data_IF_542388324380
#
_entry.id   IF_542388324380
#
_cell.length_a   1.000
_cell.length_b   1.000
_cell.length_c   1.000
_cell.angle_alpha   90.00
_cell.angle_beta   90.00
_cell.angle_gamma   90.00
#
_symmetry.space_group_name_H-M   'P 1'
#
loop_
_entity.id
_entity.type
_entity.pdbx_description
1 polymer ?
#
# COMPACT_ATOMS: atom_id res chain seq x y z
N UNK A 1 23.69 -13.96 -5.50
CA UNK A 1 22.37 -14.09 -6.11
C UNK A 1 21.25 -14.68 -5.32
N UNK A 2 20.33 -14.01 -4.30
CA UNK A 2 19.58 -14.79 -3.52
C UNK A 2 18.85 -15.34 -4.16
N UNK A 3 18.18 -17.07 -4.08
CA UNK A 3 17.35 -17.46 -4.54
C UNK A 3 15.97 -17.29 -4.07
N UNK A 4 15.09 -16.82 -5.10
CA UNK A 4 13.68 -16.24 -5.38
C UNK A 4 12.98 -16.94 -3.79
N UNK A 5 13.13 -17.95 -4.02
CA UNK A 5 12.11 -19.14 -3.19
C UNK A 5 12.73 -19.02 -1.92
N UNK A 6 13.96 -18.54 -1.37
CA UNK A 6 14.86 -18.11 0.11
C UNK A 6 13.84 -16.79 0.61
N UNK A 7 13.32 -15.67 -0.45
CA UNK A 7 13.40 -14.50 -0.15
C UNK A 7 11.82 -14.63 0.18
N UNK A 8 10.79 -15.70 -0.59
CA UNK A 8 9.33 -16.16 -0.11
C UNK A 8 9.79 -16.86 0.80
N UNK A 9 10.24 -17.69 1.68
CA UNK A 9 10.51 -18.68 2.03
C UNK A 9 10.79 -17.56 3.60
N UNK A 10 11.46 -17.14 3.67
CA UNK A 10 11.90 -15.48 4.45
C UNK A 10 10.76 -15.05 4.54
N UNK A 11 9.97 -14.26 3.84
CA UNK A 11 8.24 -13.82 3.85
C UNK A 11 7.79 -14.60 4.43
N UNK A 12 7.74 -16.16 4.38
CA UNK A 12 6.48 -16.99 5.14
C UNK A 12 6.80 -17.35 6.52
N UNK A 13 8.38 -16.98 6.81
CA UNK A 13 9.01 -17.34 7.90
C UNK A 13 8.77 -16.13 9.02
N UNK A 14 8.90 -15.36 8.87
CA UNK A 14 8.71 -14.54 9.78
C UNK A 14 7.23 -13.96 10.27
N UNK A 15 6.91 -13.99 11.42
CA UNK A 15 5.42 -13.50 11.62
C UNK A 15 5.44 -12.22 11.13
N UNK A 16 5.09 -11.54 10.46
CA UNK A 16 5.07 -10.06 10.70
C UNK A 16 5.03 -9.30 11.81
N UNK A 17 6.31 -8.73 12.53
CA UNK A 17 6.32 -7.86 13.81
C UNK A 17 4.66 -7.37 14.42
N UNK A 18 4.38 -7.67 15.57
CA UNK A 18 3.29 -7.17 16.05
C UNK A 18 3.67 -5.33 16.25
N UNK A 19 4.81 -5.07 16.05
CA UNK A 19 5.15 -3.87 15.69
C UNK A 19 5.39 -2.97 14.49
N UNK A 20 4.64 -3.70 13.20
CA UNK A 20 4.52 -2.74 11.95
C UNK A 20 3.56 -1.94 12.12
N UNK A 21 3.48 -1.11 11.12
CA UNK A 21 2.37 -0.28 10.79
C UNK A 21 1.32 -1.06 9.27
N UNK A 22 0.25 -0.60 9.85
CA UNK A 22 -0.53 -0.99 8.43
C UNK A 22 0.14 -0.44 7.32
N UNK A 23 -0.39 -0.66 6.09
CA UNK A 23 -0.17 -0.47 4.77
C UNK A 23 -1.33 -0.27 4.37
N UNK A 24 -1.67 0.85 3.88
CA UNK A 24 -2.94 1.51 3.21
C UNK A 24 -2.96 1.87 1.90
N UNK A 25 -4.19 0.91 1.08
CA UNK A 25 -4.02 0.64 -0.55
C UNK A 25 -4.98 1.01 -0.93
N UNK A 26 -4.85 1.97 -2.05
CA UNK A 26 -6.35 2.94 -2.16
C UNK A 26 -6.42 2.69 -3.75
N UNK A 27 -7.43 2.89 -4.63
CA UNK A 27 -7.57 2.27 -5.82
C UNK A 27 -7.10 3.80 -6.67
N UNK A 28 -7.04 5.05 -5.58
CA UNK A 28 -7.02 6.76 -6.51
C UNK A 28 -6.74 7.48 -5.33
N UNK A 29 -7.21 8.57 -5.55
CA UNK A 29 -6.96 9.85 -4.48
C UNK A 29 -8.17 9.92 -4.00
N UNK A 30 -9.36 9.44 -4.59
CA UNK A 30 -10.67 10.00 -3.99
C UNK A 30 -10.46 9.57 -2.48
N UNK A 31 -10.35 8.19 -1.95
CA UNK A 31 -10.27 7.58 -0.42
C UNK A 31 -9.29 9.09 0.64
N UNK A 32 -7.99 9.22 -0.07
CA UNK A 32 -7.52 10.25 0.88
C UNK A 32 -8.74 11.25 1.43
N UNK A 33 -9.21 11.26 1.14
CA UNK A 33 -9.96 12.78 1.46
C UNK A 33 -11.85 12.50 1.64
N UNK A 34 -11.91 10.98 1.71
CA UNK A 34 -13.10 10.77 1.62
C UNK A 34 -13.23 9.87 3.85
N UNK A 35 -14.59 10.62 3.89
CA UNK A 35 -15.20 9.62 5.06
C UNK A 35 -15.48 8.40 5.23
N UNK A 36 -14.82 7.53 5.58
CA UNK A 36 -14.75 6.56 6.16
C UNK A 36 -15.43 5.60 7.90
N UNK A 37 -17.03 5.48 7.14
CA UNK A 37 -17.34 5.74 8.58
C UNK A 37 -17.51 7.08 9.76
N UNK A 38 -16.90 6.25 10.62
CA UNK A 38 -16.40 7.41 11.85
C UNK A 38 -15.27 8.29 11.54
N UNK A 39 -14.54 7.98 10.35
CA UNK A 39 -12.99 8.50 10.21
C UNK A 39 -12.90 8.85 8.97
N UNK A 40 -11.49 9.09 8.69
CA UNK A 40 -10.93 8.96 7.20
C UNK A 40 -9.93 8.39 6.94
N UNK A 41 -9.05 8.24 6.04
CA UNK A 41 -7.53 7.54 5.71
C UNK A 41 -6.88 8.12 6.62
N UNK A 42 -6.97 10.00 6.63
CA UNK A 42 -5.88 10.27 7.07
C UNK A 42 -6.29 10.63 8.80
N UNK A 43 -6.67 10.06 8.86
CA UNK A 43 -7.68 10.31 11.05
C UNK A 43 -6.59 8.75 11.02
N UNK A 44 -6.60 7.68 10.31
CA UNK A 44 -6.30 6.34 10.55
C UNK A 44 -4.81 6.02 10.56
N UNK A 45 -3.87 6.70 9.36
CA UNK A 45 -2.61 7.10 9.09
C UNK A 45 -2.23 7.93 10.59
N UNK A 46 -2.75 9.08 11.11
CA UNK A 46 -2.47 9.76 12.34
C UNK A 46 -2.49 9.19 13.10
N UNK A 47 -3.65 7.42 13.08
CA UNK A 47 -3.40 6.81 14.89
C UNK A 47 -2.75 6.21 14.51
N UNK A 48 -2.05 5.18 13.42
CA UNK A 48 -1.29 3.97 13.49
C UNK A 48 0.29 4.99 13.64
N UNK A 49 0.37 6.36 13.68
CA UNK A 49 1.90 6.53 14.64
C UNK A 49 1.65 6.04 16.06
N UNK A 50 2.95 5.33 15.93
CA UNK A 50 3.10 4.87 17.58
C UNK A 50 3.48 6.18 18.29
N UNK A 51 3.53 5.76 19.70
CA UNK A 51 3.52 6.50 21.00
C UNK A 51 4.97 7.63 21.06
N UNK A 52 5.14 8.05 19.54
CA UNK A 52 6.35 8.41 19.45
C UNK A 52 6.67 9.83 19.95
N UNK A 53 7.40 9.93 20.90
CA UNK A 53 7.77 11.52 21.45
C UNK A 53 8.78 12.40 20.27
N UNK A 54 7.63 12.88 19.35
CA UNK A 54 8.34 13.70 18.55
C UNK A 54 8.81 14.91 19.26
N UNK A 55 9.75 15.71 18.76
CA UNK A 55 10.13 17.37 18.93
C UNK A 55 9.39 17.90 17.99
N UNK A 56 9.49 17.84 16.81
CA UNK A 56 8.93 18.45 15.44
C UNK A 56 7.77 17.68 14.75
N UNK A 57 7.01 16.34 15.41
CA UNK A 57 6.60 15.92 14.65
C UNK A 57 6.70 15.03 13.77
N UNK A 58 5.65 14.03 12.79
CA UNK A 58 6.25 12.66 12.00
C UNK A 58 6.31 13.48 10.43
N UNK A 59 7.13 12.79 9.74
CA UNK A 59 7.70 13.01 8.86
C UNK A 59 6.62 12.12 6.97
N UNK A 60 6.74 12.57 6.64
CA UNK A 60 6.33 12.40 5.41
C UNK A 60 6.72 12.33 4.20
N UNK A 61 7.35 11.85 3.14
CA UNK A 61 8.26 10.85 2.58
C UNK A 61 6.99 11.07 1.12
N UNK A 62 6.52 11.65 0.29
CA UNK A 62 5.90 11.25 -0.81
C UNK A 62 7.31 10.66 -2.27
N UNK A 63 7.15 9.66 -3.29
CA UNK A 63 7.45 9.54 -4.47
C UNK A 63 7.20 9.54 -5.72
N UNK A 64 6.63 9.86 -6.30
CA UNK A 64 6.43 10.35 -7.80
C UNK A 64 6.68 9.59 -9.01
N UNK A 65 7.67 8.83 -8.54
CA UNK A 65 7.97 8.30 -9.66
C UNK A 65 7.50 7.36 -10.41
N UNK A 66 6.10 7.25 -9.54
CA UNK A 66 5.29 6.04 -11.01
C UNK A 66 4.47 7.20 -12.20
N UNK A 67 4.14 8.40 -11.59
CA UNK A 67 3.47 9.44 -12.43
C UNK A 67 4.57 10.37 -13.05
N UNK A 68 6.37 10.22 -13.15
CA UNK A 68 7.54 10.86 -13.28
C UNK A 68 6.93 12.29 -13.00
N UNK A 69 7.03 11.85 -11.41
CA UNK A 69 7.33 13.19 -10.18
C UNK A 69 6.86 14.27 -10.98
N UNK A 70 5.43 14.25 -11.21
CA UNK A 70 4.46 15.64 -11.82
C UNK A 70 3.80 16.09 -10.34
N UNK A 71 4.11 17.37 -10.93
CA UNK A 71 4.25 18.51 -9.25
C UNK A 71 2.67 18.20 -9.14
N UNK A 72 1.26 18.19 -10.00
CA UNK A 72 0.03 18.24 -9.77
C UNK A 72 0.26 17.00 -8.76
N UNK A 73 0.58 16.13 -8.53
CA UNK A 73 0.43 14.71 -7.67
C UNK A 73 1.01 14.97 -6.33
N UNK A 74 1.53 16.03 -6.31
CA UNK A 74 2.83 16.46 -5.32
C UNK A 74 1.49 17.27 -4.35
N UNK A 75 0.56 18.27 -5.04
CA UNK A 75 -0.17 19.21 -4.15
C UNK A 75 -1.12 18.39 -3.89
N UNK A 76 -1.48 16.80 -4.15
CA UNK A 76 -2.58 16.16 -3.51
C UNK A 76 -2.01 15.17 -2.43
N UNK A 77 -0.30 15.15 -2.38
CA UNK A 77 0.21 14.49 -1.54
C UNK A 77 0.35 15.61 0.12
N UNK A 78 0.51 16.80 -0.44
CA UNK A 78 0.86 18.00 0.70
C UNK A 78 -0.40 18.34 1.79
N UNK A 79 -1.87 17.96 0.83
CA UNK A 79 -3.09 18.44 1.20
C UNK A 79 -3.07 16.82 2.47
N UNK A 80 -3.18 16.03 1.71
CA UNK A 80 -3.47 14.42 2.57
C UNK A 80 -2.41 14.61 3.84
N UNK A 81 -0.90 15.07 3.84
CA UNK A 81 0.30 14.89 4.98
C UNK A 81 -0.34 15.72 5.86
N UNK A 82 -0.97 16.92 5.28
CA UNK A 82 -1.48 17.89 6.53
C UNK A 82 -2.88 17.53 7.09
N UNK A 83 -3.53 16.64 6.48
CA UNK A 83 -4.59 16.02 6.80
C UNK A 83 -4.10 15.35 8.38
N UNK A 84 -3.16 14.18 7.53
CA UNK A 84 -2.86 13.49 8.67
C UNK A 84 -1.46 14.00 9.87
N UNK A 85 -1.09 15.08 10.02
CA UNK A 85 -0.51 15.52 10.56
C UNK A 85 1.00 15.29 10.81
N UNK A 86 1.46 15.50 9.60
CA UNK A 86 2.42 15.38 8.94
C UNK A 86 3.52 16.91 8.51
N UNK A 87 3.65 17.83 9.93
CA UNK A 87 4.32 19.12 9.46
C UNK A 87 5.67 18.90 8.65
N UNK A 88 6.47 17.79 8.60
CA UNK A 88 7.53 17.86 7.80
C UNK A 88 7.03 16.96 6.71
N UNK A 89 7.59 17.37 5.67
CA UNK A 89 7.01 17.08 4.07
C UNK A 89 8.16 17.24 3.13
N UNK A 90 8.63 16.16 1.74
CA UNK A 90 9.31 16.53 1.17
C UNK A 90 9.00 15.29 -0.06
N UNK A 91 9.26 15.68 -1.36
CA UNK A 91 8.66 14.92 -2.76
C UNK A 91 10.60 14.40 -3.01
N UNK A 92 10.24 12.81 -2.61
CA UNK A 92 11.40 11.87 -2.80
C UNK A 92 11.36 11.67 -4.32
N UNK A 93 12.03 12.30 -5.34
CA UNK A 93 12.17 12.28 -6.95
C UNK A 93 12.75 11.15 -7.14
N UNK A 94 12.24 10.67 -8.36
CA UNK A 94 12.93 9.52 -9.01
C UNK A 94 14.53 9.28 -9.16
N UNK A 95 15.17 10.98 -9.44
CA UNK A 95 16.35 10.76 -9.05
C UNK A 95 16.87 11.71 -7.96
N UNK A 96 16.93 11.70 -6.94
CA UNK A 96 17.21 11.87 -5.07
C UNK A 96 18.10 12.45 -5.04
N UNK A 97 18.66 13.41 -4.70
CA UNK A 97 19.41 14.31 -3.98
C UNK A 97 19.93 13.25 -2.47
N UNK A 98 20.97 13.41 -2.24
CA UNK A 98 21.38 12.54 -0.38
C UNK A 98 20.08 13.08 0.43
N UNK A 99 19.63 14.46 0.40
CA UNK A 99 19.09 15.22 1.56
C UNK A 99 17.22 14.60 1.18
N UNK A 100 17.11 14.01 0.03
CA UNK A 100 16.13 13.01 -0.33
C UNK A 100 15.75 11.90 0.37
N UNK A 101 17.03 11.64 -0.06
CA UNK A 101 17.23 9.87 0.62
C UNK A 101 17.29 10.04 1.91
N UNK A 102 18.19 10.53 2.37
CA UNK A 102 18.03 10.91 3.92
C UNK A 102 16.86 10.85 4.77
N UNK A 103 16.24 11.81 3.93
CA UNK A 103 14.43 12.45 3.77
C UNK A 103 13.47 11.06 4.37
N UNK A 104 13.81 10.38 3.22
CA UNK A 104 12.88 8.69 3.16
C UNK A 104 13.34 7.61 4.45
N UNK A 105 14.73 7.58 4.85
CA UNK A 105 15.66 7.04 5.07
C UNK A 105 14.86 6.88 6.77
N UNK A 106 14.36 8.67 6.92
CA UNK A 106 13.82 8.75 8.59
C UNK A 106 12.24 9.04 8.35
N UNK A 107 11.80 8.87 7.36
CA UNK A 107 10.05 9.27 7.24
C UNK A 107 9.72 8.12 7.90
N UNK A 108 7.99 8.68 8.55
CA UNK A 108 7.29 8.28 9.39
C UNK A 108 6.31 7.69 8.72
N UNK A 109 6.10 8.20 7.68
CA UNK A 109 4.71 8.15 6.34
C UNK A 109 5.42 8.27 4.89
N UNK A 110 5.30 7.01 4.14
CA UNK A 110 5.39 7.27 2.95
C UNK A 110 3.81 6.67 1.92
N UNK A 111 4.22 7.80 1.24
CA UNK A 111 3.10 7.95 -0.03
C UNK A 111 3.86 7.69 -1.46
N UNK A 112 3.10 6.12 -1.73
CA UNK A 112 3.31 6.30 -3.01
C UNK A 112 2.67 6.51 -4.35
N UNK A 113 3.05 7.78 -5.54
CA UNK A 113 1.70 8.27 -6.33
C UNK A 113 1.31 7.39 -7.07
N UNK A 114 0.47 7.48 -7.59
CA UNK A 114 -0.19 6.67 -8.68
C UNK A 114 0.72 6.75 -10.54
N UNK A 115 0.03 6.15 -11.64
CA UNK A 115 0.82 5.99 -12.66
C UNK A 115 1.11 4.65 -13.61
N UNK A 116 2.50 4.28 -13.53
CA UNK A 116 2.97 2.89 -14.00
C UNK A 116 3.53 2.16 -13.30
N UNK A 117 3.29 1.04 -12.17
CA UNK A 117 4.17 1.02 -11.59
C UNK A 117 5.85 0.27 -11.48
N UNK A 118 5.70 -0.54 -12.64
CA UNK A 118 6.78 -0.94 -13.43
C UNK A 118 8.10 0.15 -13.28
N UNK A 119 7.12 1.22 -13.90
CA UNK A 119 8.27 2.57 -14.08
C UNK A 119 8.65 3.01 -12.91
N UNK A 120 7.58 2.78 -11.79
CA UNK A 120 8.00 3.34 -10.38
C UNK A 120 9.37 2.56 -9.99
N UNK A 121 9.08 1.32 -9.94
CA UNK A 121 9.94 0.20 -9.66
C UNK A 121 11.11 0.69 -10.38
N UNK A 122 11.25 0.52 -11.64
CA UNK A 122 12.91 0.64 -12.14
C UNK A 122 13.56 2.02 -11.74
N UNK A 123 12.73 3.37 -11.64
CA UNK A 123 13.38 4.38 -10.75
C UNK A 123 13.83 4.17 -9.61
N UNK A 124 13.24 3.62 -8.54
CA UNK A 124 13.98 3.00 -7.42
C UNK A 124 15.35 2.47 -7.46
N UNK A 125 15.07 1.06 -8.12
CA UNK A 125 16.51 0.38 -8.41
C UNK A 125 16.88 1.11 -8.68
N UNK A 126 17.17 1.82 -9.86
CA UNK A 126 18.17 3.14 -10.59
C UNK A 126 18.60 4.06 -9.55
N UNK A 127 17.73 4.39 -8.37
CA UNK A 127 18.44 5.00 -7.25
C UNK A 127 18.50 4.44 -6.02
N UNK A 128 19.08 3.17 -5.90
CA UNK A 128 19.09 2.18 -4.99
C UNK A 128 18.12 2.64 -3.94
N UNK A 129 16.86 3.09 -3.66
CA UNK A 129 15.86 3.35 -2.91
C UNK A 129 14.93 1.87 -2.53
N UNK A 130 14.63 0.99 -3.12
CA UNK A 130 14.04 -0.58 -2.60
C UNK A 130 14.57 -0.64 -1.14
N UNK A 131 15.64 -0.65 -0.73
CA UNK A 131 16.68 -1.61 0.41
C UNK A 131 15.78 -0.11 1.52
N UNK A 132 15.96 1.06 1.17
CA UNK A 132 15.22 2.46 1.87
C UNK A 132 14.45 2.05 2.49
N UNK A 133 13.18 1.79 1.45
CA UNK A 133 11.99 1.64 1.56
C UNK A 133 11.80 0.68 2.55
N UNK A 134 12.29 -0.81 2.21
CA UNK A 134 12.75 -1.81 2.97
C UNK A 134 12.61 -1.71 4.74
N UNK A 135 13.49 -0.71 4.85
CA UNK A 135 14.04 -0.56 5.95
C UNK A 135 13.34 0.54 6.86
N UNK A 136 13.14 1.57 6.19
CA UNK A 136 12.03 2.05 6.39
C UNK A 136 10.56 2.02 6.75
N UNK A 137 9.83 0.57 6.21
CA UNK A 137 8.91 -0.20 6.67
C UNK A 137 8.72 -0.90 7.94
N UNK A 138 10.19 -1.58 7.99
CA UNK A 138 10.72 -2.58 8.92
C UNK A 138 10.65 -1.57 10.35
N UNK A 139 11.50 -0.63 10.11
CA UNK A 139 11.60 0.32 11.36
C UNK A 139 10.12 0.95 12.05
N UNK A 140 9.25 0.84 10.81
CA UNK A 140 7.65 0.90 11.29
C UNK A 140 6.73 2.73 10.74
N UNK A 141 7.31 2.50 9.41
CA UNK A 141 6.64 3.75 8.69
C UNK A 141 5.21 3.54 8.35
N UNK A 142 4.69 4.03 8.17
CA UNK A 142 3.10 3.69 7.58
C UNK A 142 2.98 4.43 6.05
N UNK A 143 2.99 2.72 5.24
CA UNK A 143 2.70 2.97 3.49
C UNK A 143 1.56 3.09 3.23
N UNK A 144 1.20 4.35 2.67
CA UNK A 144 0.14 4.16 1.56
C UNK A 144 0.21 4.37 0.47
N UNK A 145 -0.18 3.59 -0.30
CA UNK A 145 -0.01 3.42 -2.32
C UNK A 145 -1.67 3.58 -2.60
N UNK A 146 -1.12 4.48 -3.35
CA UNK A 146 -2.20 5.61 -4.10
C UNK A 146 -2.23 4.74 -6.09
N UNK A 147 -3.48 3.86 -6.63
CA UNK A 147 -3.61 3.33 -7.57
C UNK A 147 -2.33 2.46 -7.79
N UNK A 148 -1.15 2.64 -8.68
CA UNK A 148 -0.13 2.11 -9.13
C UNK A 148 1.04 2.25 -8.34
N UNK A 149 0.52 2.92 -6.84
CA UNK A 149 1.44 2.84 -5.48
C UNK A 149 0.79 1.60 -4.63
N UNK A 150 -0.19 1.58 -4.91
CA UNK A 150 -0.77 0.21 -4.37
C UNK A 150 -0.46 -0.99 -5.05
N UNK A 151 -0.46 -1.19 -6.35
CA UNK A 151 -0.19 -1.99 -6.83
C UNK A 151 1.24 -2.40 -6.79
N UNK A 152 1.96 -1.39 -6.98
CA UNK A 152 4.24 -1.34 -6.57
C UNK A 152 4.05 -2.39 -5.10
N UNK A 153 3.43 -1.52 -3.89
CA UNK A 153 3.53 -2.00 -2.88
C UNK A 153 3.19 -3.74 -2.68
N UNK A 154 2.44 -4.29 -3.24
CA UNK A 154 2.26 -5.73 -3.47
C UNK A 154 3.74 -6.70 -4.09
N UNK A 155 3.00 -8.11 -4.50
CA UNK A 155 4.00 -8.78 -4.91
C UNK A 155 4.51 -8.98 -6.82
N UNK A 156 3.16 -8.33 -6.69
CA UNK A 156 3.71 -7.68 -8.65
C UNK A 156 2.60 -7.74 -9.37
N UNK A 157 2.57 -7.63 -10.69
CA UNK A 157 1.53 -6.94 -11.87
C UNK A 157 1.73 -7.52 -12.83
N UNK A 158 1.26 -7.48 -14.30
CA UNK A 158 1.76 -8.21 -15.29
C UNK A 158 1.92 -7.08 -16.43
N UNK A 159 3.35 -7.38 -16.82
CA UNK A 159 4.14 -6.52 -17.77
C UNK A 159 3.60 -6.60 -19.38
N UNK A 160 4.02 -5.64 -20.14
CA UNK A 160 3.33 -5.22 -21.31
C UNK A 160 3.52 -6.36 -22.41
N UNK A 161 4.17 -7.60 -22.06
CA UNK A 161 3.95 -8.81 -22.28
C UNK A 161 3.15 -10.16 -21.51
N UNK A 162 2.29 -9.01 -20.57
CA UNK A 162 1.02 -10.19 -20.05
C UNK A 162 1.88 -11.26 -19.25
N UNK A 163 3.10 -11.11 -18.58
CA UNK A 163 4.14 -12.02 -17.95
C UNK A 163 4.15 -11.36 -16.50
N UNK A 164 3.69 -12.26 -15.31
CA UNK A 164 4.13 -11.40 -13.73
C UNK A 164 5.49 -11.22 -13.83
N UNK A 165 5.31 -9.68 -13.31
CA UNK A 165 6.93 -8.62 -12.94
C UNK A 165 6.48 -8.96 -11.70
N UNK A 166 7.66 -9.11 -10.56
CA UNK A 166 7.82 -8.71 -9.23
C UNK A 166 7.63 -7.00 -9.36
N UNK A 167 6.67 -6.90 -8.13
CA UNK A 167 7.19 -5.67 -7.67
C UNK A 167 7.66 -4.97 -6.07
N UNK A 168 7.58 -4.03 -5.25
CA UNK A 168 8.38 -4.24 -3.96
C UNK A 168 7.79 -5.51 -2.60
N UNK A 169 7.06 -5.97 -2.91
CA UNK A 169 6.44 -7.53 -2.37
C UNK A 169 6.17 -7.08 -0.55
N UNK A 170 6.03 -5.39 -0.39
CA UNK A 170 6.27 -5.24 1.15
C UNK A 170 4.75 -5.65 1.62
N UNK A 171 3.70 -6.09 0.82
CA UNK A 171 2.43 -6.58 1.01
C UNK A 171 2.44 -7.67 0.34
N UNK A 172 2.37 -9.02 1.21
CA UNK A 172 2.04 -10.63 0.48
C UNK A 172 1.14 -10.91 -0.11
N UNK A 173 0.78 -9.33 -1.11
CA UNK A 173 -0.92 -10.00 -1.96
C UNK A 173 -0.29 -9.33 -3.59
N UNK A 174 -0.95 -10.16 -4.18
CA UNK A 174 -1.41 -9.61 -5.44
C UNK A 174 -2.52 -8.64 -5.34
N UNK A 175 -1.91 -7.31 -5.97
CA UNK A 175 -2.56 -6.00 -5.43
C UNK A 175 -3.27 -4.88 -7.27
N UNK A 176 -4.28 -5.47 -7.02
CA UNK A 176 -4.90 -4.88 -8.53
C UNK A 176 -5.85 -3.48 -8.40
N UNK A 177 -5.82 -2.53 -8.51
CA UNK A 177 -6.71 -1.13 -8.48
C UNK A 177 -7.18 -0.55 -9.84
N UNK A 178 -8.67 0.00 -9.45
CA UNK A 178 -9.32 0.33 -10.50
C UNK A 178 -10.57 0.01 -10.97
N UNK A 179 -11.36 -0.14 -12.27
CA UNK A 179 -12.71 -0.70 -12.78
C UNK A 179 -12.54 -1.82 -13.05
N UNK A 180 -11.25 -2.33 -13.66
CA UNK A 180 -11.00 -3.80 -14.16
C UNK A 180 -10.15 -4.55 -13.53
N UNK A 181 -10.40 -3.87 -12.03
CA UNK A 181 -9.28 -4.89 -10.73
C UNK A 181 -9.27 -6.59 -10.76
N UNK A 182 -10.43 -6.78 -10.95
CA UNK A 182 -10.96 -8.29 -10.71
C UNK A 182 -10.14 -8.86 -12.04
N UNK A 183 -10.35 -8.61 -12.79
CA UNK A 183 -10.71 -9.31 -14.19
C UNK A 183 -9.12 -9.33 -14.47
N UNK A 184 -7.51 -8.03 -14.33
CA UNK A 184 -6.29 -8.15 -14.01
C UNK A 184 -6.15 -9.44 -12.73
N UNK A 185 -6.63 -9.01 -11.75
CA UNK A 185 -5.70 -10.05 -10.56
C UNK A 185 -6.09 -11.40 -10.68
N UNK A 186 -7.57 -11.55 -11.38
CA UNK A 186 -7.73 -13.35 -12.00
C UNK A 186 -6.42 -13.72 -12.95
N UNK A 187 -5.53 -12.76 -13.75
CA UNK A 187 -4.91 -12.87 -14.73
C UNK A 187 -3.24 -13.44 -14.44
N UNK A 188 -3.28 -12.30 -13.21
CA UNK A 188 -2.26 -12.37 -12.43
C UNK A 188 -1.46 -13.06 -11.39
N UNK A 189 -2.58 -13.58 -10.74
CA UNK A 189 -2.65 -14.75 -9.44
C UNK A 189 -2.29 -15.80 -9.89
N UNK A 190 -3.00 -16.00 -11.17
CA UNK A 190 -2.58 -17.58 -11.67
C UNK A 190 -0.75 -17.84 -12.01
N UNK A 191 -0.17 -16.56 -11.64
CA UNK A 191 1.35 -16.64 -11.98
C UNK A 191 2.13 -16.28 -11.38
N UNK A 192 1.11 -16.03 -9.64
CA UNK A 192 2.10 -14.80 -9.05
C UNK A 192 3.23 -16.31 -7.59
N UNK A 193 3.76 -16.29 -7.27
CA UNK A 193 4.44 -17.36 -6.38
C UNK A 193 3.70 -17.24 -5.07
N UNK A 194 2.18 -16.27 -4.96
CA UNK A 194 1.55 -16.45 -3.80
C UNK A 194 0.38 -16.25 -4.49
N UNK A 195 -0.32 -17.25 -4.39
CA UNK A 195 -1.60 -17.21 -5.67
C UNK A 195 -2.77 -16.63 -5.15
N UNK A 196 -2.75 -15.69 -4.32
CA UNK A 196 -3.47 -14.53 -3.10
C UNK A 196 -3.78 -13.32 -4.07
N UNK A 197 -4.38 -12.78 -3.91
CA UNK A 197 -4.67 -11.19 -3.88
C UNK A 197 -6.28 -10.28 -3.85
N UNK A 198 -5.52 -8.92 -3.74
CA UNK A 198 -6.97 -8.11 -3.88
C UNK A 198 -6.93 -7.54 -4.86
N UNK A 199 -8.41 -7.64 -5.70
CA UNK A 199 -8.84 -6.04 -6.17
C UNK A 199 -9.83 -5.28 -5.87
N UNK A 200 -9.48 -4.02 -5.58
CA UNK A 200 -10.01 -2.68 -5.36
C UNK A 200 -10.58 -1.95 -6.25
N UNK A 201 -11.55 -1.67 -5.97
CA UNK A 201 -12.55 -1.38 -7.01
C UNK A 201 -12.04 0.63 -7.13
N UNK A 202 -12.43 1.11 -8.50
CA UNK A 202 -12.03 2.57 -8.47
C UNK A 202 -13.02 3.50 -7.44
N UNK A 203 -12.55 3.84 -6.40
CA UNK A 203 -12.54 5.14 -5.18
C UNK A 203 -12.60 3.89 -3.65
N UNK A 204 -12.52 2.84 -3.90
CA UNK A 204 -12.03 1.65 -2.93
C UNK A 204 -10.77 2.07 -2.28
N UNK A 205 -10.53 1.57 -0.67
CA UNK A 205 -9.63 1.91 0.16
C UNK A 205 -9.68 0.40 0.83
N UNK A 206 -7.91 -0.03 1.25
CA UNK A 206 -7.93 -1.17 2.18
C UNK A 206 -6.87 -0.47 3.64
N UNK A 207 -6.97 -1.40 4.28
CA UNK A 207 -5.59 -1.38 4.76
C UNK A 207 -5.23 -2.83 5.46
N UNK A 208 -4.24 -3.20 4.99
CA UNK A 208 -2.98 -4.12 5.38
C UNK A 208 -2.30 -4.47 6.43
N UNK A 209 -3.15 -5.31 7.55
CA UNK A 209 -2.40 -4.96 8.83
C UNK A 209 -1.19 -5.85 9.03
N UNK A 210 -0.34 -5.72 9.63
CA UNK A 210 0.89 -6.47 10.08
C UNK A 210 0.31 -8.35 10.61
N UNK A 211 -0.94 -8.30 11.04
CA UNK A 211 -0.93 -9.85 11.16
C UNK A 211 -1.39 -10.34 10.10
N UNK A 212 -1.59 -10.00 8.84
CA UNK A 212 -2.26 -10.63 8.01
C UNK A 212 -3.20 -10.34 7.38
N UNK A 213 -4.18 -9.52 8.40
CA UNK A 213 -5.63 -9.55 8.03
C UNK A 213 -5.66 -8.13 6.87
N UNK A 214 -6.70 -8.27 6.06
CA UNK A 214 -6.99 -7.08 5.02
C UNK A 214 -8.11 -6.64 5.64
N UNK A 215 -8.23 -5.42 5.71
CA UNK A 215 -9.56 -4.91 6.35
C UNK A 215 -9.99 -3.75 5.13
N UNK A 216 -11.22 -3.60 4.59
CA UNK A 216 -11.83 -3.38 3.77
C UNK A 216 -12.75 -1.33 4.46
N UNK A 217 -11.85 -0.59 3.47
CA UNK A 217 -12.25 0.78 4.53
C UNK A 217 -13.25 1.50 3.82
N UNK A 218 -13.59 1.57 2.77
CA UNK A 218 -14.93 2.72 1.56
C UNK A 218 -15.63 1.11 0.91
N UNK A 219 -15.18 0.48 0.33
CA UNK A 219 -16.25 -0.28 -0.68
C UNK A 219 -15.69 -1.86 -0.26
N UNK A 220 -16.59 -2.75 -0.93
CA UNK A 220 -16.47 -4.51 -0.92
C UNK A 220 -15.21 -4.39 -1.95
N UNK A 221 -14.24 -5.18 -1.34
CA UNK A 221 -13.06 -5.30 -2.19
C UNK A 221 -13.58 -7.20 -2.92
N UNK A 222 -12.86 -7.63 -3.68
CA UNK A 222 -12.48 -8.96 -4.21
C UNK A 222 -11.27 -9.43 -3.93
N UNK A 223 -11.17 -10.27 -3.08
CA UNK A 223 -10.13 -11.32 -2.88
C UNK A 223 -10.00 -12.69 -4.03
N UNK A 224 -9.24 -12.54 -4.40
CA UNK A 224 -8.99 -14.32 -5.68
C UNK A 224 -8.06 -14.47 -5.34
N UNK A 225 -7.92 -15.93 -5.23
CA UNK A 225 -7.37 -17.11 -4.66
C UNK A 225 -7.15 -18.02 -6.10
N UNK A 226 -6.16 -18.13 -6.74
CA UNK A 226 -5.49 -19.46 -7.76
C UNK A 226 -5.40 -20.83 -7.07
N UNK A 227 -6.59 -21.82 -6.83
CA UNK A 227 -6.18 -22.55 -6.45
C UNK A 227 -5.33 -24.21 -6.97
N UNK A 228 -5.07 -24.84 -6.69
CA UNK A 228 -3.73 -25.79 -7.08
C UNK A 228 -4.56 -26.73 -8.47
N UNK A 229 -5.91 -26.54 -9.46
CA UNK A 229 -6.10 -27.04 -9.99
C UNK A 229 -6.26 -26.31 -11.36
N UNK A 230 -6.10 -25.08 -10.89
CA UNK A 230 -5.88 -23.87 -12.05
C UNK A 230 -7.23 -22.90 -11.54
N UNK A 231 -7.77 -23.76 -11.24
CA UNK A 231 -9.62 -22.80 -10.82
C UNK A 231 -9.21 -21.52 -9.58
N UNK A 232 -10.00 -20.51 -9.95
CA UNK A 232 -10.18 -19.47 -9.27
C UNK A 232 -11.31 -19.50 -8.22
N UNK A 233 -10.86 -19.23 -6.66
CA UNK A 233 -12.01 -19.03 -5.51
C UNK A 233 -11.93 -17.28 -5.86
N UNK A 234 -13.27 -16.96 -5.67
CA UNK A 234 -13.74 -15.56 -5.40
C UNK A 234 -14.30 -15.50 -4.49
N UNK A 235 -14.06 -14.45 -2.89
CA UNK A 235 -14.71 -14.21 -2.16
C UNK A 235 -15.08 -12.22 -2.01
N UNK A 236 -15.89 -11.96 -1.42
CA UNK A 236 -15.98 -10.40 -1.22
C UNK A 236 -15.91 -10.36 0.40
N UNK A 237 -14.75 -9.12 0.46
CA UNK A 237 -14.53 -8.68 1.44
C UNK A 237 -14.97 -7.58 1.78
N UNK A 238 -15.99 -7.65 2.69
CA UNK A 238 -16.75 -6.07 3.11
C UNK A 238 -16.20 -5.15 3.93
N UNK A 239 -16.75 -3.91 3.59
CA UNK A 239 -16.11 -2.95 4.70
C UNK A 239 -16.93 -3.53 6.03
N UNK A 240 -16.25 -3.08 7.20
CA UNK A 240 -16.77 -3.32 8.58
C UNK A 240 -17.77 -2.35 9.07
N UNK A 241 -19.20 -2.79 9.13
CA UNK A 241 -20.29 -2.39 9.61
C UNK A 241 -19.52 -1.41 10.94
N UNK A 242 -19.41 -0.06 10.47
CA UNK A 242 -19.65 0.69 11.81
C UNK A 242 -20.81 0.00 12.90
N UNK A 243 -20.35 -0.27 14.43
CA UNK A 243 -20.69 -0.79 15.46
C UNK A 243 -21.92 -0.13 15.36
N UNK A 244 -22.55 -1.40 15.31
CA UNK A 244 -24.27 -1.30 16.33
C UNK A 244 -23.74 -2.45 17.17
N UNK A 245 -23.59 -1.03 18.49
CA UNK A 245 -23.66 -0.98 19.87
C UNK A 245 -25.46 -0.13 19.84
N UNK A 246 -26.71 -0.78 20.16
CA UNK A 246 -27.35 -1.07 21.00
C UNK A 246 -28.57 -2.67 21.16
N UNK A 247 -28.19 -3.40 21.81
CA UNK A 247 -29.12 -4.46 22.28
C UNK A 247 -29.76 -3.15 23.39
N UNK A 248 -30.65 -3.01 23.34
CA UNK A 248 -31.46 -2.30 23.73
C UNK A 248 -32.36 -3.56 24.53
N UNK A 249 -32.23 -3.85 25.80
CA UNK A 249 -33.11 -5.22 26.61
C UNK A 249 -34.54 -4.40 26.48
N UNK A 250 -35.22 -4.96 25.91
CA UNK A 250 -37.32 -5.06 26.18
C UNK A 250 -37.11 -4.89 27.41
N UNK A 251 -37.84 -4.04 28.05
CA UNK A 251 -38.47 -4.18 29.40
C UNK A 251 -40.04 -3.37 29.00
#
# INVERSE_FOLDING_TARGET
>A
MEDPDDLLRELRERPPSADLNPAFLLADSRPLFARLGEGSVSELVAAAYRDAAWIWGPRAAYLGACNGDRPEFYEIFESFAEAAKCPQRMHVRAEPTEAERDFLAEADLIVLGGGDPLQGLRAFESADLVEVLRESFTRGAVLVGVSAGATLLGLGTRDAAERFAPTLGLVPLVIETGPDAAERLAASVQQAPIPRGVAIPAGGAAAFHPDGSLEPLASTLEEIVSEEDGGLRRAHLLPSAAGGGDERPVH
#
